data_IF_281387636506
#
_entry.id   IF_281387636506
#
_cell.length_a   1.000
_cell.length_b   1.000
_cell.length_c   1.000
_cell.angle_alpha   90.00
_cell.angle_beta   90.00
_cell.angle_gamma   90.00
#
_symmetry.space_group_name_H-M   'P 1'
#
loop_
_entity.id
_entity.type
_entity.pdbx_description
1 polymer ?
#
# COMPACT_ATOMS: atom_id res chain seq x y z
N UNK A 1 -43.68 -84.29 -64.35
CA UNK A 1 -43.41 -83.43 -65.44
C UNK A 1 -43.30 -82.11 -64.96
N UNK A 2 -42.27 -81.56 -64.86
CA UNK A 2 -42.01 -80.09 -64.92
C UNK A 2 -42.32 -79.08 -63.90
N UNK A 3 -41.51 -78.10 -62.83
CA UNK A 3 -40.16 -77.59 -64.07
C UNK A 3 -39.91 -76.72 -63.06
N UNK A 4 -38.55 -76.45 -62.97
CA UNK A 4 -37.46 -75.41 -61.73
C UNK A 4 -37.88 -73.94 -61.95
N UNK A 5 -37.78 -73.41 -61.11
CA UNK A 5 -37.25 -71.46 -60.67
C UNK A 5 -36.75 -71.92 -59.48
N UNK A 6 -35.17 -71.59 -59.41
CA UNK A 6 -34.32 -70.53 -59.51
C UNK A 6 -34.78 -69.15 -58.53
N UNK A 7 -34.12 -69.21 -57.79
CA UNK A 7 -34.18 -68.06 -56.75
C UNK A 7 -32.37 -67.60 -56.95
N UNK A 8 -32.57 -65.94 -57.54
CA UNK A 8 -30.69 -65.32 -57.90
C UNK A 8 -30.77 -64.90 -56.78
N UNK A 9 -29.78 -64.77 -56.17
CA UNK A 9 -29.18 -63.91 -55.46
C UNK A 9 -28.66 -62.38 -56.13
N UNK A 10 -28.53 -61.20 -55.29
CA UNK A 10 -28.62 -60.17 -56.13
C UNK A 10 -27.29 -59.21 -55.30
N UNK A 11 -26.25 -59.23 -55.60
CA UNK A 11 -25.19 -58.66 -54.86
C UNK A 11 -25.12 -57.11 -54.49
N UNK A 12 -25.35 -56.48 -53.60
CA UNK A 12 -25.32 -55.27 -53.36
C UNK A 12 -24.34 -54.40 -53.04
N UNK A 13 -23.87 -53.70 -54.14
CA UNK A 13 -22.28 -53.01 -53.25
C UNK A 13 -22.23 -52.21 -52.19
N UNK A 14 -21.25 -52.40 -51.81
CA UNK A 14 -20.99 -51.45 -50.20
C UNK A 14 -20.43 -50.34 -50.81
N UNK A 15 -21.25 -48.56 -50.66
CA UNK A 15 -21.04 -47.72 -50.88
C UNK A 15 -20.80 -47.01 -49.47
N UNK A 16 -19.52 -46.77 -49.07
CA UNK A 16 -19.40 -46.17 -47.63
C UNK A 16 -19.20 -44.44 -48.25
N UNK A 17 -20.71 -43.38 -47.39
CA UNK A 17 -20.73 -42.03 -47.76
C UNK A 17 -20.09 -41.68 -46.18
N UNK A 18 -18.65 -41.55 -46.66
CA UNK A 18 -18.12 -40.64 -45.42
C UNK A 18 -18.97 -39.00 -45.00
N UNK A 19 -19.52 -38.90 -44.64
CA UNK A 19 -19.79 -37.62 -44.11
C UNK A 19 -18.88 -37.21 -43.02
N UNK A 20 -17.99 -36.05 -44.19
CA UNK A 20 -17.47 -35.21 -43.23
C UNK A 20 -18.40 -34.30 -42.34
N UNK A 21 -18.22 -34.26 -40.59
CA UNK A 21 -18.78 -33.72 -39.81
C UNK A 21 -17.85 -32.35 -40.35
N UNK A 22 -17.95 -31.08 -40.60
CA UNK A 22 -17.21 -30.26 -40.66
C UNK A 22 -17.13 -29.87 -39.15
N UNK A 23 -16.52 -29.88 -38.32
CA UNK A 23 -16.38 -29.42 -37.00
C UNK A 23 -15.67 -28.15 -37.00
N UNK A 24 -16.57 -27.12 -37.16
CA UNK A 24 -16.68 -25.39 -36.61
C UNK A 24 -16.19 -25.63 -35.42
N UNK A 25 -15.12 -25.11 -35.51
CA UNK A 25 -14.30 -24.92 -34.31
C UNK A 25 -15.17 -22.95 -34.03
N UNK A 26 -15.93 -23.23 -32.97
CA UNK A 26 -16.17 -22.39 -32.20
C UNK A 26 -15.04 -21.72 -31.50
N UNK A 27 -14.25 -21.06 -31.98
CA UNK A 27 -13.06 -19.96 -31.25
C UNK A 27 -14.18 -19.12 -29.94
N UNK A 28 -14.55 -19.86 -29.24
CA UNK A 28 -14.95 -18.97 -27.86
C UNK A 28 -13.79 -18.14 -27.26
N UNK A 29 -13.32 -17.34 -28.03
CA UNK A 29 -12.11 -16.64 -27.31
C UNK A 29 -13.05 -15.47 -26.53
N UNK A 30 -13.33 -16.09 -25.26
CA UNK A 30 -13.62 -15.65 -23.75
C UNK A 30 -12.46 -14.07 -23.78
N UNK A 31 -12.80 -13.18 -24.55
CA UNK A 31 -12.30 -12.28 -23.81
C UNK A 31 -12.13 -12.35 -22.14
N UNK A 32 -11.16 -12.80 -21.54
CA UNK A 32 -11.38 -12.33 -20.09
C UNK A 32 -10.37 -11.13 -19.75
N UNK A 33 -11.06 -10.21 -20.09
CA UNK A 33 -10.74 -9.24 -19.28
C UNK A 33 -10.04 -9.16 -18.10
N UNK A 34 -9.15 -8.57 -17.84
CA UNK A 34 -8.38 -8.37 -15.93
C UNK A 34 -9.69 -8.11 -15.07
N UNK A 35 -9.33 -8.31 -13.94
CA UNK A 35 -10.16 -7.99 -12.78
C UNK A 35 -10.41 -6.35 -12.84
N UNK A 36 -11.42 -5.40 -13.13
CA UNK A 36 -11.90 -4.18 -12.45
C UNK A 36 -11.82 -4.21 -11.33
N UNK A 37 -10.35 -3.04 -10.75
CA UNK A 37 -10.41 -2.60 -9.21
C UNK A 37 -9.96 -1.08 -9.27
N UNK A 38 -11.13 -0.96 -7.99
CA UNK A 38 -11.13 0.54 -7.68
C UNK A 38 -10.36 0.85 -6.58
N UNK A 39 -9.21 1.88 -6.46
CA UNK A 39 -8.33 2.08 -5.63
C UNK A 39 -9.47 3.63 -4.62
N UNK A 40 -9.45 3.82 -3.70
CA UNK A 40 -10.09 4.76 -3.18
C UNK A 40 -8.55 5.96 -2.08
N UNK A 41 -8.37 6.74 -2.58
CA UNK A 41 -7.21 7.56 -2.29
C UNK A 41 -7.90 8.87 -0.98
N UNK A 42 -7.36 8.91 -0.19
CA UNK A 42 -7.60 10.01 1.20
C UNK A 42 -6.85 10.99 0.97
N UNK A 43 -5.87 11.75 -0.53
CA UNK A 43 -5.18 13.00 -0.05
C UNK A 43 -3.67 12.24 -0.94
N UNK A 44 -2.92 12.88 -0.78
CA UNK A 44 -1.38 12.55 -1.19
C UNK A 44 -0.49 13.09 0.29
N UNK A 45 0.06 12.28 0.79
CA UNK A 45 0.91 12.49 1.86
C UNK A 45 0.61 11.92 3.65
N UNK A 46 1.70 11.11 4.17
CA UNK A 46 0.97 10.05 5.38
C UNK A 46 0.47 10.66 6.27
N UNK A 47 0.67 12.22 6.32
CA UNK A 47 0.06 12.88 7.82
C UNK A 47 -1.43 13.46 7.75
N UNK A 48 -1.67 13.60 6.44
CA UNK A 48 -3.03 14.29 5.51
C UNK A 48 -3.69 13.43 4.73
N UNK A 49 -3.30 12.30 4.20
CA UNK A 49 -3.60 12.11 2.75
C UNK A 49 -3.52 10.23 2.74
N UNK A 50 -3.42 9.88 1.75
CA UNK A 50 -3.11 9.02 1.35
C UNK A 50 -1.21 8.59 1.37
N UNK A 51 -0.67 6.95 2.32
CA UNK A 51 0.27 6.83 2.45
C UNK A 51 1.02 6.67 0.89
N UNK A 52 1.66 7.47 0.32
CA UNK A 52 2.22 7.18 -1.38
C UNK A 52 2.74 6.21 -1.76
N UNK A 53 3.94 5.44 -0.81
CA UNK A 53 4.18 3.86 -1.21
C UNK A 53 3.33 2.98 -1.07
N UNK A 54 2.60 3.36 -0.12
CA UNK A 54 1.58 1.93 -0.45
C UNK A 54 0.25 2.16 -0.98
N UNK A 55 0.33 2.89 -1.49
CA UNK A 55 -1.02 3.46 -3.38
C UNK A 55 0.48 3.14 -4.29
N UNK A 56 1.32 3.28 -3.89
CA UNK A 56 2.73 2.93 -5.02
C UNK A 56 2.09 1.62 -5.00
N UNK A 57 2.60 0.58 -3.98
CA UNK A 57 2.64 -0.76 -3.97
C UNK A 57 1.30 -1.15 -4.67
N UNK A 58 0.34 -0.91 -4.26
CA UNK A 58 -0.85 -1.56 -4.46
C UNK A 58 -1.04 -1.31 -6.01
N UNK A 59 -0.77 -0.15 -6.52
CA UNK A 59 -0.92 0.01 -8.14
C UNK A 59 -0.07 -0.91 -8.65
N UNK A 60 1.42 -1.09 -8.42
CA UNK A 60 2.24 -1.84 -9.04
C UNK A 60 1.72 -3.22 -8.57
N UNK A 61 1.56 -3.93 -7.98
CA UNK A 61 1.33 -4.95 -7.38
C UNK A 61 -0.55 -5.40 -8.39
N UNK A 62 -1.41 -4.67 -8.17
CA UNK A 62 -2.78 -4.78 -9.10
C UNK A 62 -1.87 -4.94 -11.08
N UNK A 63 -1.24 -4.34 -11.28
CA UNK A 63 -0.51 -3.75 -12.83
C UNK A 63 0.07 -5.62 -12.99
N UNK A 64 0.85 -5.83 -12.06
CA UNK A 64 1.36 -7.36 -12.33
C UNK A 64 0.87 -7.83 -12.24
N UNK A 65 -0.80 -7.92 -11.31
CA UNK A 65 -2.16 -9.10 -11.77
C UNK A 65 -2.96 -8.94 -13.03
N UNK A 66 -2.67 -8.16 -13.93
CA UNK A 66 -2.77 -7.39 -15.23
C UNK A 66 -4.25 -7.19 -14.91
N UNK A 67 -4.83 -6.64 -13.93
CA UNK A 67 -6.09 -5.69 -13.39
C UNK A 67 -6.08 -4.65 -14.05
N UNK A 68 -7.27 -3.80 -14.09
CA UNK A 68 -7.28 -2.47 -14.86
C UNK A 68 -8.23 -1.82 -13.56
N UNK A 69 -7.12 -0.33 -13.42
CA UNK A 69 -7.57 0.15 -12.15
C UNK A 69 -8.18 1.07 -12.77
N UNK A 70 -9.30 2.04 -11.84
CA UNK A 70 -9.74 3.58 -12.11
C UNK A 70 -9.61 4.05 -10.48
N UNK A 71 -8.95 5.16 -10.36
CA UNK A 71 -8.67 5.83 -9.38
C UNK A 71 -10.24 6.43 -8.51
N UNK A 72 -10.57 7.00 -7.19
CA UNK A 72 -11.30 7.25 -6.87
C UNK A 72 -10.86 8.16 -5.31
N UNK A 73 -11.30 9.31 -5.01
CA UNK A 73 -11.31 9.82 -3.79
C UNK A 73 -12.60 11.09 -3.52
N UNK A 74 -12.73 11.10 -2.39
CA UNK A 74 -14.06 12.07 -2.14
C UNK A 74 -13.84 13.78 -2.75
N UNK A 75 -14.81 14.09 -2.60
CA UNK A 75 -14.80 15.79 -3.15
C UNK A 75 -14.86 16.42 -1.72
N UNK A 76 -13.77 16.27 -1.22
CA UNK A 76 -14.21 17.29 -0.11
C UNK A 76 -12.63 17.85 0.70
N UNK A 77 -12.81 18.50 1.79
CA UNK A 77 -11.61 19.38 2.35
C UNK A 77 -10.82 18.63 2.94
N UNK A 78 -9.41 18.63 3.06
CA UNK A 78 -8.92 18.16 4.04
C UNK A 78 -8.99 18.16 5.52
N UNK A 79 -9.06 17.57 6.57
CA UNK A 79 -9.27 18.02 7.91
C UNK A 79 -8.14 18.83 8.52
N UNK A 80 -6.82 18.25 8.06
CA UNK A 80 -5.35 19.54 8.28
C UNK A 80 -4.74 19.35 6.94
N UNK A 81 -3.71 20.28 6.98
CA UNK A 81 -2.61 20.04 5.92
C UNK A 81 -1.36 19.98 6.65
N UNK A 82 -0.15 19.18 6.25
CA UNK A 82 1.34 19.34 7.14
C UNK A 82 1.79 19.15 6.87
N UNK A 83 2.91 19.90 7.17
CA UNK A 83 4.46 19.93 6.48
C UNK A 83 5.17 18.72 7.00
N UNK A 84 4.73 18.16 5.96
CA UNK A 84 5.51 16.86 6.37
C UNK A 84 7.34 17.04 6.77
N UNK A 85 7.69 17.94 5.98
CA UNK A 85 9.50 17.81 6.77
C UNK A 85 9.58 18.35 8.60
N UNK A 86 8.44 18.73 9.09
CA UNK A 86 8.37 19.56 10.20
C UNK A 86 7.31 18.55 11.05
N UNK A 87 6.38 17.58 10.16
CA UNK A 87 4.90 17.29 10.90
C UNK A 87 4.34 17.82 11.96
N UNK A 88 3.85 19.50 11.26
CA UNK A 88 3.39 20.45 12.04
C UNK A 88 2.29 20.92 10.81
N UNK A 89 0.93 21.07 11.19
CA UNK A 89 0.11 21.76 10.68
C UNK A 89 0.39 23.06 9.98
N UNK A 90 0.06 22.77 8.71
CA UNK A 90 -0.12 24.52 7.99
C UNK A 90 -0.99 25.18 7.94
N UNK A 91 -1.46 26.50 7.86
CA UNK A 91 -1.87 27.23 7.68
C UNK A 91 -2.49 27.48 6.24
N UNK A 92 -3.07 26.42 5.84
CA UNK A 92 -3.10 26.36 4.17
C UNK A 92 -4.89 24.99 4.07
N UNK A 93 -5.33 25.24 3.32
CA UNK A 93 -6.47 24.44 3.14
C UNK A 93 -6.77 23.36 1.39
N UNK A 94 -6.84 22.51 1.24
CA UNK A 94 -6.27 21.39 0.22
C UNK A 94 -7.35 20.82 0.59
N UNK A 95 -8.28 20.03 -0.95
CA UNK A 95 -8.55 19.30 -1.24
C UNK A 95 -8.49 17.68 -1.56
N UNK A 96 -9.13 16.39 -0.92
CA UNK A 96 -9.05 15.28 -0.89
C UNK A 96 -8.54 14.94 -1.99
N UNK A 97 -10.01 15.29 -2.86
CA UNK A 97 -9.78 14.67 -4.66
C UNK A 97 -8.77 15.50 -5.53
N UNK A 98 -8.26 16.47 -5.28
CA UNK A 98 -7.60 17.05 -5.92
C UNK A 98 -6.19 17.02 -5.52
N UNK A 99 -5.74 16.48 -4.11
CA UNK A 99 -4.47 16.25 -4.17
C UNK A 99 -4.02 14.54 -4.42
N UNK A 100 -5.02 13.97 -4.10
CA UNK A 100 -5.04 12.38 -4.84
C UNK A 100 -5.22 12.02 -6.28
N UNK A 101 -5.30 13.55 -7.05
CA UNK A 101 -4.87 13.34 -8.35
C UNK A 101 -3.51 13.44 -8.76
N UNK A 102 -2.37 13.60 -8.00
CA UNK A 102 -1.04 13.79 -7.94
C UNK A 102 -0.77 12.36 -7.78
N UNK A 103 -1.18 11.30 -6.95
CA UNK A 103 -0.96 9.69 -7.00
C UNK A 103 -2.07 9.26 -8.45
N UNK A 104 -2.45 9.67 -8.75
CA UNK A 104 -3.93 9.16 -9.73
C UNK A 104 -2.93 9.83 -11.14
N UNK A 105 -2.01 10.57 -11.12
CA UNK A 105 -1.37 11.37 -12.38
C UNK A 105 -2.71 12.14 -13.68
N UNK A 106 -3.79 12.59 -12.46
CA UNK A 106 -4.54 13.17 -13.44
C UNK A 106 -6.29 12.19 -13.68
N UNK A 107 -5.17 10.88 -13.79
CA UNK A 107 -7.05 10.30 -14.08
C UNK A 107 -7.86 9.26 -12.46
N UNK A 108 -8.91 10.64 -11.67
CA UNK A 108 -9.18 10.19 -10.85
C UNK A 108 -10.58 10.32 -10.55
N UNK A 109 -11.57 10.21 -10.38
CA UNK A 109 -13.02 10.24 -10.21
C UNK A 109 -13.13 10.46 -8.82
N UNK A 110 -14.49 11.16 -8.61
CA UNK A 110 -15.13 11.29 -7.48
C UNK A 110 -15.61 10.17 -6.79
N UNK A 111 -15.52 9.76 -5.84
CA UNK A 111 -15.89 8.78 -4.84
C UNK A 111 -17.60 8.49 -5.03
N UNK A 112 -18.32 9.69 -5.12
CA UNK A 112 -19.61 9.64 -5.12
C UNK A 112 -20.05 8.72 -6.44
N UNK A 113 -19.00 8.69 -7.27
CA UNK A 113 -19.71 7.95 -8.90
C UNK A 113 -18.84 6.29 -8.64
N UNK A 114 -18.12 6.23 -7.65
CA UNK A 114 -18.00 4.74 -8.00
C UNK A 114 -19.23 3.72 -7.23
N UNK A 115 -19.32 3.11 -8.47
CA UNK A 115 -20.72 1.87 -8.39
C UNK A 115 -20.00 0.87 -8.33
N UNK A 116 -20.29 -0.25 -7.41
CA UNK A 116 -19.98 -1.60 -7.07
C UNK A 116 -20.23 -2.21 -8.50
N UNK A 117 -21.18 -1.95 -8.91
CA UNK A 117 -21.76 -2.74 -10.58
C UNK A 117 -20.36 -2.93 -11.88
N UNK A 118 -19.67 -1.66 -11.24
CA UNK A 118 -18.64 -1.56 -12.74
C UNK A 118 -17.08 -2.10 -12.13
N UNK A 119 -17.18 -2.35 -11.09
CA UNK A 119 -15.54 -3.00 -10.59
C UNK A 119 -15.87 -4.74 -9.77
N UNK A 120 -14.85 -5.03 -9.85
CA UNK A 120 -14.90 -6.60 -9.67
C UNK A 120 -13.89 -6.45 -7.82
N UNK A 121 -13.59 -5.57 -7.19
CA UNK A 121 -13.31 -5.55 -6.12
C UNK A 121 -12.64 -3.84 -5.33
N UNK A 122 -12.78 -3.33 -4.37
CA UNK A 122 -11.96 -2.57 -3.96
C UNK A 122 -11.11 -2.36 -3.15
N UNK A 123 -9.89 -1.36 -3.45
CA UNK A 123 -8.61 -1.14 -2.38
C UNK A 123 -8.91 0.25 -1.17
N UNK A 124 -8.27 0.14 -0.69
CA UNK A 124 -8.11 1.30 0.40
C UNK A 124 -6.83 1.26 1.23
N UNK A 125 -5.67 2.11 0.09
CA UNK A 125 -4.66 2.44 0.47
C UNK A 125 -4.57 3.12 2.55
N UNK A 126 -3.08 3.16 3.38
CA UNK A 126 -3.47 3.67 4.27
C UNK A 126 -2.80 5.02 4.68
N UNK A 127 -2.42 5.39 5.44
CA UNK A 127 -2.17 7.11 5.59
C UNK A 127 -3.24 7.91 6.51
N UNK A 128 -2.70 8.38 7.11
CA UNK A 128 -3.41 9.16 8.39
C UNK A 128 -4.93 9.67 7.26
N UNK A 129 -4.69 9.95 6.42
CA UNK A 129 -6.22 10.51 5.58
C UNK A 129 -7.57 9.64 5.98
N UNK A 130 -6.75 8.41 6.21
CA UNK A 130 -8.11 7.01 6.18
C UNK A 130 -8.69 7.73 7.08
N UNK A 131 -8.13 7.92 8.72
CA UNK A 131 -8.50 8.00 9.61
C UNK A 131 -8.64 9.42 9.86
N UNK A 132 -8.46 10.90 8.96
CA UNK A 132 -8.79 11.97 9.18
C UNK A 132 -9.99 12.25 8.07
N UNK A 133 -10.29 11.90 6.86
CA UNK A 133 -10.42 12.08 5.78
C UNK A 133 -11.40 11.14 5.17
N UNK A 134 -11.30 9.91 5.29
CA UNK A 134 -12.32 9.05 5.26
C UNK A 134 -13.20 8.61 5.88
N UNK A 135 -12.94 8.74 7.36
CA UNK A 135 -13.57 8.93 8.88
C UNK A 135 -13.22 9.60 9.89
N UNK A 136 -13.54 10.25 10.47
CA UNK A 136 -13.39 10.65 12.01
C UNK A 136 -12.43 9.78 13.02
N UNK A 137 -12.25 8.98 12.52
CA UNK A 137 -10.75 8.01 13.50
C UNK A 137 -10.17 8.71 14.49
N UNK A 138 -9.37 9.34 13.69
CA UNK A 138 -8.21 9.99 14.02
C UNK A 138 -8.09 10.86 15.26
N UNK A 139 -9.97 11.36 15.48
CA UNK A 139 -10.09 12.02 16.85
C UNK A 139 -10.96 11.68 17.05
N UNK A 140 -12.18 11.25 16.69
CA UNK A 140 -13.16 10.52 17.64
C UNK A 140 -12.83 8.86 18.40
N UNK A 141 -12.14 8.14 17.75
CA UNK A 141 -11.39 6.85 17.82
C UNK A 141 -13.02 5.60 17.76
N UNK A 142 -13.26 5.35 18.83
CA UNK A 142 -14.38 4.23 18.85
C UNK A 142 -15.65 4.96 18.40
N UNK A 143 -15.73 6.17 18.41
CA UNK A 143 -16.96 6.91 18.61
C UNK A 143 -17.01 7.60 17.09
N UNK A 144 -16.34 7.64 16.12
CA UNK A 144 -16.01 7.66 14.93
C UNK A 144 -16.91 7.46 14.11
N UNK A 145 -17.25 8.59 12.69
CA UNK A 145 -18.09 8.22 11.73
C UNK A 145 -16.93 8.09 10.50
N UNK A 146 -17.59 7.37 9.35
CA UNK A 146 -16.54 7.24 8.21
C UNK A 146 -17.49 8.15 7.15
N UNK A 147 -16.63 8.28 6.27
CA UNK A 147 -17.83 9.56 5.29
C UNK A 147 -18.56 8.78 4.77
N UNK A 148 -20.14 9.47 3.86
CA UNK A 148 -20.82 8.62 3.56
C UNK A 148 -20.73 7.98 2.37
N UNK A 149 -20.00 8.67 1.53
CA UNK A 149 -19.57 7.78 0.41
C UNK A 149 -18.60 6.66 0.19
N UNK A 150 -17.71 6.70 1.40
CA UNK A 150 -16.75 5.68 1.64
C UNK A 150 -17.76 4.54 2.35
N UNK A 151 -18.92 4.89 3.20
CA UNK A 151 -19.18 3.73 4.06
C UNK A 151 -20.43 3.09 2.78
N UNK A 152 -21.10 3.94 2.13
CA UNK A 152 -21.74 3.40 1.03
C UNK A 152 -20.64 2.71 -0.18
N UNK A 153 -19.67 2.81 -0.33
CA UNK A 153 -18.95 1.96 -1.03
C UNK A 153 -18.73 0.23 -0.66
N UNK A 154 -18.79 0.71 1.02
CA UNK A 154 -18.22 -0.35 1.42
C UNK A 154 -19.04 -1.27 2.03
N UNK A 155 -20.32 -1.02 2.36
CA UNK A 155 -21.64 -2.23 2.29
C UNK A 155 -22.10 -2.17 0.75
N UNK A 156 -21.61 -1.24 -0.15
CA UNK A 156 -21.93 -2.00 -1.65
C UNK A 156 -21.34 -2.90 -2.08
N UNK A 157 -19.65 -2.38 -2.30
CA UNK A 157 -19.09 -4.39 -2.30
C UNK A 157 -19.18 -5.21 -1.40
N UNK A 158 -19.61 -5.14 -0.29
CA UNK A 158 -19.85 -6.23 1.00
C UNK A 158 -20.98 -6.69 0.62
N UNK A 159 -21.93 -5.83 0.05
CA UNK A 159 -23.35 -6.54 0.11
C UNK A 159 -23.18 -7.18 -1.40
N UNK A 160 -22.35 -6.97 -2.84
CA UNK A 160 -22.27 -7.42 -3.75
C UNK A 160 -21.23 -8.44 -3.81
N UNK A 161 -20.75 -8.84 -2.34
CA UNK A 161 -19.96 -10.24 -2.34
C UNK A 161 -18.62 -10.06 -3.03
N UNK A 162 -18.17 -8.76 -3.30
CA UNK A 162 -16.94 -8.60 -3.89
C UNK A 162 -15.76 -8.09 -3.22
N UNK A 163 -14.44 -8.62 -3.51
CA UNK A 163 -13.64 -7.94 -2.40
C UNK A 163 -12.94 -7.03 -1.95
N UNK A 164 -12.86 -6.66 -0.47
CA UNK A 164 -12.43 -5.57 -0.07
C UNK A 164 -10.89 -5.14 0.21
N UNK A 165 -10.23 -4.97 0.12
CA UNK A 165 -8.67 -5.12 0.11
C UNK A 165 -8.09 -3.38 1.24
N UNK A 166 -7.85 -3.73 2.36
CA UNK A 166 -7.26 -2.32 3.07
C UNK A 166 -5.56 -2.57 3.46
N UNK A 167 -5.29 -1.43 3.88
CA UNK A 167 -4.11 -1.96 4.52
C UNK A 167 -3.66 -0.73 5.62
N UNK A 168 -2.61 -1.00 6.15
CA UNK A 168 -2.16 -0.35 7.41
C UNK A 168 -3.54 0.15 8.13
N UNK A 169 -3.72 1.64 8.67
CA UNK A 169 -4.90 1.97 9.19
C UNK A 169 -6.46 1.76 8.72
N UNK A 170 -6.35 1.96 7.38
CA UNK A 170 -7.58 2.20 6.56
C UNK A 170 -8.82 0.87 7.32
N UNK A 171 -8.19 -0.45 7.33
CA UNK A 171 -9.14 -1.29 7.92
C UNK A 171 -9.85 -1.06 9.62
N UNK A 172 -9.84 -0.09 10.09
CA UNK A 172 -10.46 0.88 10.86
C UNK A 172 -11.75 0.86 9.90
N UNK A 173 -12.08 1.49 8.48
CA UNK A 173 -13.44 1.64 7.76
C UNK A 173 -14.17 0.63 8.07
N UNK A 174 -13.46 -0.73 8.27
CA UNK A 174 -14.33 -1.75 7.31
C UNK A 174 -14.75 -2.33 8.76
N UNK A 175 -14.06 -2.07 10.14
CA UNK A 175 -14.65 -2.61 11.60
C UNK A 175 -15.34 -1.28 11.97
N UNK A 176 -15.34 -0.16 11.48
CA UNK A 176 -16.62 0.39 12.00
C UNK A 176 -17.89 0.18 10.76
N UNK A 177 -17.95 -0.04 9.57
CA UNK A 177 -19.22 -0.49 8.39
C UNK A 177 -19.35 -1.69 8.60
N UNK A 178 -18.53 -2.93 8.75
CA UNK A 178 -19.43 -4.53 8.44
C UNK A 178 -18.68 -4.93 9.60
N UNK A 179 -20.12 -5.73 10.31
CA UNK A 179 -20.25 -5.93 11.30
C UNK A 179 -19.59 -8.04 11.60
N UNK A 180 -18.59 -7.62 12.51
CA UNK A 180 -18.53 -9.05 12.53
C UNK A 180 -17.18 -9.43 11.49
N UNK A 181 -16.43 -7.97 11.23
CA UNK A 181 -15.99 -8.34 10.41
C UNK A 181 -14.22 -8.76 10.61
N UNK A 182 -13.36 -9.81 10.13
CA UNK A 182 -11.84 -9.74 11.04
C UNK A 182 -11.50 -9.28 10.08
N UNK A 183 -10.06 -8.46 10.75
CA UNK A 183 -9.03 -7.66 9.67
C UNK A 183 -7.72 -7.86 10.89
N UNK A 184 -6.67 -7.25 10.27
CA UNK A 184 -5.64 -6.90 10.95
C UNK A 184 -4.84 -4.95 10.50
N UNK A 185 -4.48 -4.93 11.90
CA UNK A 185 -3.69 -3.47 11.96
C UNK A 185 -2.33 -3.93 12.29
N UNK A 186 -2.15 -5.45 12.26
CA UNK A 186 -0.03 -6.06 13.04
C UNK A 186 -0.45 -6.50 14.03
N UNK A 187 0.34 -6.03 15.10
CA UNK A 187 -0.16 -6.58 16.72
C UNK A 187 -0.62 -5.70 17.51
N UNK A 188 -0.35 -6.59 18.72
CA UNK A 188 -1.77 -6.02 19.93
C UNK A 188 -0.95 -5.00 20.88
N UNK A 189 0.46 -5.51 20.50
CA UNK A 189 1.77 -4.88 22.03
C UNK A 189 2.81 -4.30 21.37
N UNK A 190 3.39 -2.75 21.51
CA UNK A 190 4.16 -2.41 21.17
C UNK A 190 5.54 -3.18 21.56
N UNK A 191 6.64 -3.46 20.77
CA UNK A 191 7.33 -4.29 20.56
C UNK A 191 9.16 -3.56 20.33
N UNK A 192 9.23 -3.01 21.21
CA UNK A 192 10.92 -1.80 21.35
C UNK A 192 10.71 -0.85 19.92
N UNK A 193 9.46 -0.15 19.74
CA UNK A 193 9.18 0.56 18.83
C UNK A 193 8.84 -0.01 17.28
N UNK A 194 8.94 -1.07 17.22
CA UNK A 194 8.95 -1.94 15.85
C UNK A 194 7.43 -1.70 15.94
N UNK A 195 6.21 -1.61 16.54
CA UNK A 195 5.02 -1.64 16.23
C UNK A 195 4.32 -0.10 17.19
N UNK A 196 4.75 1.30 16.36
CA UNK A 196 4.33 2.31 16.90
C UNK A 196 2.49 2.78 17.24
N UNK A 197 1.62 1.89 16.49
CA UNK A 197 0.14 1.89 16.76
C UNK A 197 -0.80 0.76 17.00
N UNK A 198 -0.07 -0.01 18.15
CA UNK A 198 -0.48 -1.09 18.49
C UNK A 198 -1.62 -1.42 18.96
N UNK A 199 -1.90 -0.03 19.75
CA UNK A 199 -3.31 0.14 20.25
C UNK A 199 -4.38 0.06 19.25
N UNK A 200 -4.28 0.34 18.00
CA UNK A 200 -5.42 0.23 17.44
C UNK A 200 -6.15 -0.95 17.16
N UNK A 201 -5.49 -1.87 17.58
CA UNK A 201 -6.04 -3.63 17.94
C UNK A 201 -7.08 -3.48 18.68
N UNK A 202 -6.94 -2.51 19.81
CA UNK A 202 -8.39 -2.30 21.05
C UNK A 202 -9.31 -1.97 20.48
N UNK A 203 -9.23 -0.90 19.30
CA UNK A 203 -10.16 0.45 19.05
C UNK A 203 -10.53 -0.90 17.99
N UNK A 204 -10.31 -1.77 17.32
CA UNK A 204 -10.44 -2.54 16.10
C UNK A 204 -11.95 -3.57 16.94
N UNK A 205 -11.27 -3.79 18.18
CA UNK A 205 -12.33 -5.26 18.97
C UNK A 205 -13.24 -4.27 19.77
N UNK A 206 -13.03 -2.71 19.94
CA UNK A 206 -14.20 -1.89 20.15
C UNK A 206 -15.11 -1.06 19.38
N UNK A 207 -15.15 -1.14 18.38
CA UNK A 207 -15.52 -1.16 16.86
C UNK A 207 -16.57 -2.42 16.61
N UNK A 208 -16.48 -3.58 17.37
CA UNK A 208 -17.06 -4.87 17.21
C UNK A 208 -16.55 -5.46 15.98
N UNK A 209 -15.36 -5.52 15.86
CA UNK A 209 -14.61 -6.33 14.61
C UNK A 209 -13.14 -7.08 15.31
N UNK A 210 -13.42 -8.02 14.94
CA UNK A 210 -12.06 -9.21 15.52
C UNK A 210 -10.65 -8.68 14.97
N UNK A 211 -10.11 -8.37 15.86
CA UNK A 211 -8.37 -8.34 15.56
C UNK A 211 -7.73 -9.44 15.19
N UNK A 212 -6.70 -9.88 13.89
CA UNK A 212 -6.45 -11.01 13.71
C UNK A 212 -4.65 -10.71 13.87
N UNK A 213 -3.51 -10.83 14.87
CA UNK A 213 -2.43 -10.67 15.08
C UNK A 213 -1.65 -11.10 13.69
N UNK A 214 -1.35 -10.34 13.11
CA UNK A 214 -0.26 -10.49 11.65
C UNK A 214 1.09 -9.95 11.82
N UNK A 215 2.42 -10.01 11.19
CA UNK A 215 3.39 -9.57 10.99
C UNK A 215 3.45 -8.50 9.37
N UNK A 216 4.66 -7.88 9.52
CA UNK A 216 5.00 -7.65 8.36
C UNK A 216 5.71 -8.67 7.77
N UNK A 217 5.52 -9.26 6.16
CA UNK A 217 6.72 -10.12 5.73
C UNK A 217 7.71 -10.03 6.05
N UNK A 218 8.38 -10.93 6.82
CA UNK A 218 10.06 -11.39 7.66
C UNK A 218 10.17 -12.19 6.91
N UNK A 219 10.39 -12.88 5.76
CA UNK A 219 10.83 -13.64 5.11
C UNK A 219 10.17 -14.16 3.99
N UNK A 220 10.89 -14.40 2.61
CA UNK A 220 10.26 -14.99 1.61
C UNK A 220 9.70 -15.84 1.92
N UNK A 221 9.91 -16.71 2.88
CA UNK A 221 9.39 -18.43 3.66
C UNK A 221 8.12 -18.00 4.10
N UNK A 222 7.81 -16.65 4.22
CA UNK A 222 6.36 -16.40 5.40
C UNK A 222 5.76 -15.24 4.89
N UNK A 223 5.68 -15.17 3.13
CA UNK A 223 4.52 -14.30 2.12
C UNK A 223 3.29 -14.88 2.49
N UNK A 224 2.69 -15.73 3.47
CA UNK A 224 1.31 -16.43 3.73
C UNK A 224 0.92 -15.94 4.83
N UNK A 225 1.91 -15.22 5.49
CA UNK A 225 1.86 -14.62 7.24
C UNK A 225 1.45 -13.03 7.33
N UNK A 226 1.70 -12.43 6.26
CA UNK A 226 1.39 -10.93 5.90
C UNK A 226 0.47 -10.18 5.64
N UNK A 227 -0.87 -11.12 5.17
CA UNK A 227 -2.53 -10.79 4.54
C UNK A 227 -3.58 -11.45 5.78
N UNK A 228 -4.15 -10.73 6.58
CA UNK A 228 -5.47 -11.40 6.91
C UNK A 228 -6.19 -11.52 6.04
N UNK A 229 -6.79 -12.60 5.66
CA UNK A 229 -8.34 -12.83 4.87
C UNK A 229 -9.47 -13.42 5.38
N UNK A 230 -10.62 -12.64 5.71
CA UNK A 230 -11.65 -13.27 5.69
C UNK A 230 -12.81 -13.30 4.78
N UNK A 231 -12.27 -14.62 5.15
CA UNK A 231 -12.95 -15.54 3.71
C UNK A 231 -14.40 -15.55 3.51
N UNK A 232 -14.97 -15.05 4.64
CA UNK A 232 -16.96 -14.93 4.64
C UNK A 232 -17.08 -13.73 4.29
N UNK A 233 -16.68 -12.52 4.97
CA UNK A 233 -16.74 -11.13 4.44
C UNK A 233 -15.90 -10.78 3.03
N UNK A 234 -15.22 -11.76 2.68
CA UNK A 234 -14.13 -11.55 1.96
C UNK A 234 -13.28 -9.99 1.80
N UNK A 235 -12.81 -9.95 3.12
CA UNK A 235 -12.11 -8.89 3.43
C UNK A 235 -11.01 -9.10 3.16
N UNK A 236 -9.47 -8.55 2.95
CA UNK A 236 -8.72 -8.83 3.00
C UNK A 236 -7.78 -7.64 3.62
N UNK A 237 -7.16 -8.00 4.53
CA UNK A 237 -5.94 -6.82 5.42
C UNK A 237 -4.66 -7.25 5.22
N UNK A 238 -3.55 -6.11 5.34
CA UNK A 238 -2.45 -6.13 5.58
C UNK A 238 -1.85 -5.20 6.61
N UNK A 239 -0.74 -4.85 7.45
CA UNK A 239 -0.18 -4.02 8.62
C UNK A 239 0.66 -2.68 7.57
N UNK A 240 1.11 -2.79 6.35
CA UNK A 240 2.41 -1.73 5.77
C UNK A 240 2.86 -0.96 7.02
N UNK A 241 2.91 0.15 6.96
CA UNK A 241 3.57 0.78 7.56
C UNK A 241 3.20 1.10 9.19
N UNK A 242 1.83 0.22 9.35
CA UNK A 242 1.32 0.35 11.13
C UNK A 242 2.91 -0.95 11.20
N UNK A 243 4.16 -1.07 11.01
CA UNK A 243 5.05 -1.54 11.61
C UNK A 243 6.35 -0.53 11.01
N UNK A 244 7.27 -0.62 11.43
CA UNK A 244 8.99 0.29 11.68
C UNK A 244 9.71 -1.19 11.15
N UNK A 245 9.51 -1.41 9.79
CA UNK A 245 10.33 -2.45 8.78
C UNK A 245 10.93 -1.75 7.69
N UNK A 246 11.78 -2.77 7.38
CA UNK A 246 12.11 -2.10 5.74
C UNK A 246 11.35 -2.05 5.23
N UNK A 247 11.60 -0.75 3.75
CA UNK A 247 10.54 -0.52 3.03
C UNK A 247 9.75 -1.60 2.03
N UNK A 248 10.65 -2.62 1.51
CA UNK A 248 10.48 -3.32 0.81
C UNK A 248 9.74 -4.76 1.43
N UNK A 249 9.41 -4.97 2.40
CA UNK A 249 8.73 -6.10 3.21
C UNK A 249 7.23 -5.93 3.27
N UNK A 250 7.37 -4.16 3.54
CA UNK A 250 6.19 -3.56 3.29
C UNK A 250 5.51 -3.56 1.88
N UNK A 251 5.97 -3.46 1.33
CA UNK A 251 5.73 -3.38 -0.32
C UNK A 251 5.66 -4.90 -0.88
N UNK A 252 5.96 -5.94 -0.43
CA UNK A 252 5.70 -6.92 -0.40
C UNK A 252 4.19 -8.23 0.51
N UNK A 253 4.09 -7.46 1.51
CA UNK A 253 3.23 -7.47 2.17
C UNK A 253 1.66 -7.28 1.60
N UNK A 254 1.61 -6.05 0.70
CA UNK A 254 0.83 -4.64 0.24
C UNK A 254 0.48 -6.10 -1.10
N UNK A 255 1.71 -7.01 -1.38
CA UNK A 255 1.59 -7.42 -2.46
C UNK A 255 1.15 -8.36 -2.43
N UNK A 256 0.89 -9.52 -1.20
CA UNK A 256 0.31 -10.49 -0.65
C UNK A 256 -1.05 -10.25 -0.72
N UNK A 257 -1.90 -9.15 0.36
CA UNK A 257 -2.73 -8.69 0.55
C UNK A 257 -3.50 -8.39 -1.45
N UNK A 258 -2.65 -7.52 -2.23
CA UNK A 258 -3.45 -7.61 -3.26
C UNK A 258 -3.45 -8.82 -4.75
N UNK A 259 -2.51 -9.87 -3.88
CA UNK A 259 -2.99 -11.03 -4.86
C UNK A 259 -4.31 -11.51 -4.62
N UNK A 260 -4.09 -11.41 -2.91
CA UNK A 260 -5.28 -12.19 -2.44
C UNK A 260 -7.00 -11.86 -2.58
N UNK A 261 -7.12 -10.25 -2.96
CA UNK A 261 -8.25 -9.47 -3.05
C UNK A 261 -8.23 -10.26 -4.91
N UNK A 262 -7.37 -10.17 -5.28
CA UNK A 262 -7.66 -10.64 -7.07
C UNK A 262 -8.46 -12.46 -7.12
N UNK A 263 -7.26 -12.88 -6.03
CA UNK A 263 -8.28 -14.89 -6.53
C UNK A 263 -9.43 -14.40 -5.93
N UNK A 264 -10.46 -13.35 -4.83
CA UNK A 264 -11.36 -13.38 -4.61
C UNK A 264 -12.39 -12.98 -5.46
N UNK A 265 -11.68 -12.17 -6.76
CA UNK A 265 -12.28 -11.77 -7.29
C UNK A 265 -12.88 -12.69 -8.51
N UNK A 266 -12.45 -14.34 -8.47
CA UNK A 266 -12.62 -15.11 -9.80
C UNK A 266 -11.94 -14.91 -10.86
N UNK A 267 -11.49 -13.82 -11.56
CA UNK A 267 -10.57 -13.35 -12.29
C UNK A 267 -9.23 -14.18 -12.17
N UNK A 268 -8.78 -14.66 -12.64
CA UNK A 268 -7.48 -15.26 -12.93
C UNK A 268 -6.35 -14.40 -12.59
N UNK A 269 -5.34 -14.17 -11.60
CA UNK A 269 -3.91 -13.31 -12.25
C UNK A 269 -3.61 -13.66 -13.57
N UNK A 270 -3.58 -12.65 -14.57
CA UNK A 270 -2.82 -12.83 -15.76
C UNK A 270 -1.58 -12.88 -15.08
N UNK A 271 -0.80 -13.84 -15.22
CA UNK A 271 1.17 -13.78 -15.40
C UNK A 271 1.36 -13.36 -15.80
N UNK A 272 2.67 -12.21 -15.86
CA UNK A 272 3.34 -11.61 -16.82
C UNK A 272 3.36 -12.41 -17.88
N UNK A 273 2.46 -11.55 -19.08
CA UNK A 273 2.67 -12.50 -20.57
C UNK A 273 3.95 -13.00 -20.89
N UNK A 274 4.40 -14.04 -20.70
CA UNK A 274 5.48 -14.98 -21.30
C UNK A 274 5.42 -14.60 -22.57
N UNK A 275 6.16 -13.88 -23.13
CA UNK A 275 6.93 -13.92 -24.84
C UNK A 275 7.24 -15.08 -25.15
N UNK A 276 6.19 -15.70 -25.06
CA UNK A 276 6.22 -17.59 -25.79
C UNK A 276 4.64 -17.75 -26.02
N UNK A 277 4.25 -17.55 -27.42
CA UNK A 277 3.62 -17.87 -28.16
C UNK A 277 3.52 -16.75 -29.50
N UNK A 278 4.22 -16.86 -29.86
CA UNK A 278 4.74 -16.68 -31.68
C UNK A 278 5.77 -17.18 -31.85
N UNK A 279 5.83 -18.07 -32.67
CA UNK A 279 6.55 -19.11 -33.47
C UNK A 279 6.83 -20.32 -32.97
N UNK A 280 5.32 -20.99 -33.21
CA UNK A 280 5.34 -22.52 -33.57
C UNK A 280 3.92 -22.82 -34.81
N UNK A 281 4.23 -22.35 -36.00
CA UNK A 281 3.83 -22.50 -37.37
C UNK A 281 5.61 -22.73 -37.97
N UNK A 282 5.96 -23.84 -37.96
CA UNK A 282 7.07 -24.44 -38.63
C UNK A 282 7.14 -24.09 -40.10
N UNK A 283 9.00 -23.19 -40.48
CA UNK A 283 9.58 -23.48 -41.64
C UNK A 283 10.77 -23.26 -41.39
N UNK A 284 11.49 -24.38 -41.62
CA UNK A 284 13.12 -23.85 -42.29
C UNK A 284 13.80 -22.67 -41.45
N UNK A 285 15.00 -22.93 -40.96
CA UNK A 285 15.76 -22.06 -40.70
C UNK A 285 16.64 -21.21 -41.66
N UNK A 286 16.62 -19.86 -41.39
CA UNK A 286 17.49 -19.10 -42.31
C UNK A 286 18.86 -18.90 -42.29
N UNK A 287 19.51 -19.09 -43.33
CA UNK A 287 20.98 -19.48 -43.57
C UNK A 287 21.71 -18.20 -42.68
N UNK A 288 23.15 -18.84 -42.35
CA UNK A 288 23.93 -17.56 -41.68
C UNK A 288 25.08 -16.75 -42.66
N UNK A 289 24.75 -15.47 -42.66
CA UNK A 289 25.65 -14.22 -43.23
C UNK A 289 27.10 -14.69 -42.92
N UNK A 290 27.58 -15.11 -44.42
CA UNK A 290 29.10 -15.07 -44.68
C UNK A 290 29.87 -13.60 -44.53
N UNK A 291 30.78 -14.02 -43.57
CA UNK A 291 32.10 -12.55 -43.20
C UNK A 291 32.52 -11.55 -44.74
N UNK A 292 32.18 -10.47 -44.49
CA UNK A 292 32.21 -9.85 -45.94
C UNK A 292 33.74 -8.78 -45.70
N UNK A 293 34.70 -9.19 -46.66
CA UNK A 293 35.57 -8.80 -46.87
C UNK A 293 36.52 -7.63 -46.22
N UNK A 294 37.37 -6.80 -45.57
CA UNK A 294 37.14 -5.52 -45.72
C UNK A 294 38.19 -4.54 -45.92
N UNK A 295 37.32 -2.93 -46.39
CA UNK A 295 38.22 -2.58 -47.44
C UNK A 295 38.77 -1.09 -46.90
N UNK A 296 39.84 -0.57 -47.98
CA UNK A 296 40.87 0.40 -47.42
C UNK A 296 40.37 1.13 -47.00
N UNK A 297 40.78 2.21 -45.67
CA UNK A 297 40.47 3.64 -45.24
C UNK A 297 41.66 4.48 -46.16
N UNK A 298 40.81 5.50 -47.01
CA UNK A 298 41.82 6.44 -47.52
C UNK A 298 41.92 8.40 -46.72
N UNK A 299 43.17 8.34 -46.34
CA UNK A 299 43.96 9.79 -45.61
C UNK A 299 43.49 10.49 -46.25
N UNK A 300 43.11 11.28 -45.41
CA UNK A 300 43.18 12.80 -45.14
C UNK A 300 43.56 13.93 -46.31
N UNK A 301 42.69 14.94 -46.16
CA UNK A 301 43.26 16.60 -46.39
C UNK A 301 42.12 17.27 -46.98
N UNK A 302 42.07 18.76 -46.92
CA UNK A 302 41.70 19.47 -46.35
C UNK A 302 40.16 20.19 -46.45
N UNK A 303 39.63 20.97 -45.42
CA UNK A 303 38.66 22.19 -45.79
C UNK A 303 38.94 22.98 -46.41
N UNK A 304 37.84 24.04 -46.71
CA UNK A 304 38.23 24.83 -47.36
C UNK A 304 36.86 25.82 -46.58
N UNK A 305 37.72 27.37 -45.89
CA UNK A 305 36.64 28.36 -45.27
C UNK A 305 35.79 28.93 -46.11
N UNK A 306 34.31 29.28 -46.27
CA UNK A 306 34.02 30.38 -46.61
C UNK A 306 32.93 31.06 -45.82
N UNK A 307 32.50 32.22 -45.31
CA UNK A 307 31.96 33.26 -44.91
C UNK A 307 30.59 33.01 -44.74
N UNK A 308 29.95 33.77 -44.20
CA UNK A 308 28.80 34.90 -44.18
C UNK A 308 27.30 34.57 -43.47
N UNK A 309 26.81 35.40 -42.69
CA UNK A 309 25.47 35.96 -42.62
C UNK A 309 24.50 34.84 -41.83
N UNK A 310 23.65 34.92 -40.95
CA UNK A 310 23.39 35.80 -39.53
C UNK A 310 22.51 36.02 -38.56
N UNK A 311 22.80 36.17 -37.65
CA UNK A 311 21.21 36.90 -36.44
C UNK A 311 20.70 35.97 -36.32
N UNK A 312 20.19 35.59 -34.88
CA UNK A 312 19.70 36.49 -33.98
C UNK A 312 19.88 35.77 -32.51
N UNK A 313 20.17 35.76 -31.41
CA UNK A 313 19.57 35.88 -29.76
C UNK A 313 21.44 36.17 -29.29
N UNK A 314 21.34 37.39 -28.43
CA UNK A 314 22.34 37.62 -27.55
C UNK A 314 21.59 37.57 -25.94
N UNK A 315 22.86 36.87 -25.22
CA UNK A 315 23.26 37.65 -23.89
C UNK A 315 21.81 37.20 -23.22
N UNK A 316 22.34 37.17 -21.61
CA UNK A 316 23.17 37.21 -20.45
C UNK A 316 23.87 35.92 -19.92
N UNK A 317 25.66 36.06 -19.89
CA UNK A 317 26.56 35.34 -19.00
C UNK A 317 27.30 36.62 -18.52
N UNK A 318 27.27 36.36 -17.33
CA UNK A 318 28.89 37.36 -16.46
C UNK A 318 29.32 36.20 -15.43
N UNK A 319 30.66 35.90 -16.11
CA UNK A 319 31.46 34.79 -15.12
C UNK A 319 32.91 35.82 -15.19
N UNK A 320 33.35 35.66 -13.67
CA UNK A 320 35.01 35.81 -13.48
C UNK A 320 34.99 35.16 -12.52
N UNK A 321 36.22 33.99 -13.18
CA UNK A 321 37.51 33.82 -13.15
C UNK A 321 38.42 33.82 -11.82
N UNK A 322 38.72 32.68 -11.67
CA UNK A 322 40.15 31.99 -11.18
C UNK A 322 41.31 32.40 -10.90
N UNK A 323 41.98 32.42 -9.84
CA UNK A 323 43.15 32.48 -9.71
C UNK A 323 43.55 32.35 -7.95
N UNK A 324 44.67 31.18 -7.99
CA UNK A 324 45.03 31.02 -6.77
C UNK A 324 46.86 31.03 -7.31
N UNK A 325 47.88 32.00 -6.12
CA UNK A 325 48.80 31.06 -5.16
C UNK A 325 48.78 31.24 -4.04
N UNK A 326 49.48 30.71 -3.28
CA UNK A 326 49.23 30.32 -1.70
C UNK A 326 50.69 31.54 -0.78
N UNK A 327 50.26 30.69 0.34
CA UNK A 327 51.37 30.84 1.18
C UNK A 327 51.31 30.99 2.94
N UNK A 328 52.03 30.68 3.63
CA UNK A 328 51.74 30.20 5.30
C UNK A 328 52.46 30.93 5.86
N UNK A 329 52.58 31.34 6.93
CA UNK A 329 52.96 30.80 8.08
C UNK A 329 52.36 30.80 9.44
N UNK A 330 52.17 29.60 10.38
CA UNK A 330 52.75 29.88 11.76
C UNK A 330 51.99 30.31 12.78
N UNK A 331 51.66 28.94 13.74
CA UNK A 331 50.72 28.91 15.44
C UNK A 331 52.21 30.34 16.35
N UNK A 332 51.43 30.48 17.32
CA UNK A 332 52.12 29.97 18.36
C UNK A 332 51.23 29.24 19.75
N UNK A 333 51.73 28.56 20.30
CA UNK A 333 50.85 27.72 21.10
C UNK A 333 51.63 27.83 22.60
N UNK A 334 50.92 28.09 23.44
CA UNK A 334 51.06 27.72 24.92
C UNK A 334 49.82 27.18 25.55
N UNK A 335 49.69 25.97 26.24
CA UNK A 335 50.17 25.05 27.45
C UNK A 335 50.01 25.87 29.06
N UNK A 336 49.03 25.38 29.65
CA UNK A 336 48.60 24.09 29.88
C UNK A 336 47.87 23.74 31.65
N UNK A 337 47.16 23.24 31.80
CA UNK A 337 47.13 22.60 33.00
C UNK A 337 46.33 22.55 33.93
N UNK A 338 45.81 21.25 35.09
CA UNK A 338 44.07 21.02 35.22
C UNK A 338 43.52 21.14 36.42
N UNK A 339 42.75 20.71 36.63
CA UNK A 339 41.96 20.28 37.93
C UNK A 339 40.69 20.20 37.47
N UNK A 340 39.14 19.86 38.10
CA UNK A 340 39.02 18.13 38.71
C UNK A 340 37.31 17.93 38.61
N UNK A 341 37.39 16.53 38.15
CA UNK A 341 35.84 16.01 38.82
C UNK A 341 34.76 16.21 39.54
N UNK A 342 33.69 16.29 38.83
CA UNK A 342 32.60 15.83 39.50
C UNK A 342 31.75 15.36 38.37
N UNK A 343 30.92 14.20 38.11
CA UNK A 343 29.92 13.57 37.60
C UNK A 343 28.66 13.83 38.61
N UNK A 344 27.58 14.24 38.48
CA UNK A 344 25.81 14.34 38.89
C UNK A 344 25.16 13.39 38.04
N UNK A 345 25.04 12.20 38.85
CA UNK A 345 23.56 11.33 38.00
C UNK A 345 22.07 11.63 38.78
N UNK A 346 21.71 11.02 37.68
CA UNK A 346 19.82 10.59 38.24
C UNK A 346 18.88 11.31 38.83
N UNK A 347 18.08 11.36 38.99
CA UNK A 347 17.12 11.53 39.82
C UNK A 347 15.67 10.59 39.55
N UNK A 348 15.71 9.50 40.34
CA UNK A 348 14.47 8.66 40.81
C UNK A 348 13.88 9.26 42.38
N UNK A 349 12.75 9.13 41.83
CA UNK A 349 11.72 9.29 42.83
C UNK A 349 11.82 8.54 44.45
N UNK A 350 11.06 8.62 45.49
CA UNK A 350 12.12 7.71 46.78
C UNK A 350 10.93 6.69 47.07
N UNK A 351 11.40 5.89 47.24
CA UNK A 351 10.80 4.51 48.22
C UNK A 351 10.58 4.64 49.41
N UNK A 352 9.21 4.70 49.75
CA UNK A 352 9.13 3.75 51.28
C UNK A 352 9.55 2.73 51.66
N UNK A 353 10.07 2.31 52.70
CA UNK A 353 10.70 1.46 53.47
C UNK A 353 9.18 0.84 54.45
N UNK A 354 8.96 -0.50 54.77
CA UNK A 354 8.66 -0.84 55.75
C UNK A 354 8.66 -2.25 55.80
N UNK A 355 9.52 -2.97 56.80
CA UNK A 355 10.16 -4.18 57.67
C UNK A 355 9.33 -5.18 57.21
N UNK A 356 9.68 -6.81 56.86
CA UNK A 356 9.44 -8.14 56.78
C UNK A 356 9.17 -8.14 58.80
N UNK A 357 8.39 -9.22 58.88
CA UNK A 357 8.70 -10.76 58.91
C UNK A 357 8.03 -11.84 58.17
N UNK A 358 8.53 -13.07 57.63
CA UNK A 358 7.19 -14.04 57.73
C UNK A 358 6.84 -15.00 58.83
N UNK A 359 6.17 -15.99 58.97
CA UNK A 359 6.34 -17.54 57.88
C UNK A 359 5.16 -18.26 57.84
N UNK A 360 5.20 -18.79 56.66
CA UNK A 360 4.67 -20.65 56.72
C UNK A 360 3.17 -20.33 56.25
N UNK A 361 2.71 -21.53 55.19
CA UNK A 361 2.49 -22.68 54.91
C UNK A 361 0.30 -22.17 55.05
N UNK A 362 0.18 -23.07 53.82
CA UNK A 362 -1.60 -23.79 53.65
C UNK A 362 -2.96 -23.43 53.93
N UNK A 363 -3.66 -23.55 53.11
CA UNK A 363 -5.16 -23.43 52.94
C UNK A 363 -6.04 -23.36 51.91
N UNK A 364 -6.65 -24.01 51.62
CA UNK A 364 -7.34 -23.90 50.04
C UNK A 364 -8.91 -23.23 50.98
N UNK A 365 -9.75 -22.42 49.98
CA UNK A 365 -10.87 -22.44 50.13
C UNK A 365 -12.10 -21.17 49.53
N UNK A 366 -12.22 -21.21 48.75
CA UNK A 366 -13.75 -20.78 48.09
C UNK A 366 -14.47 -19.46 48.68
N UNK A 367 -15.01 -18.75 47.61
CA UNK A 367 -16.17 -17.56 47.57
C UNK A 367 -16.09 -16.19 47.51
N UNK A 368 -16.85 -15.35 46.63
CA UNK A 368 -17.48 -14.14 46.80
C UNK A 368 -17.18 -12.44 46.82
N UNK A 369 -17.02 -12.62 45.53
CA UNK A 369 -17.76 -11.26 44.86
C UNK A 369 -17.18 -9.61 45.65
N UNK A 370 -16.38 -9.04 44.54
CA UNK A 370 -16.78 -7.68 44.64
C UNK A 370 -16.48 -6.91 43.16
N UNK A 371 -17.20 -5.92 42.56
CA UNK A 371 -17.75 -5.48 41.64
C UNK A 371 -16.75 -4.25 40.89
N UNK A 372 -16.67 -4.23 39.87
CA UNK A 372 -15.84 -2.81 39.47
C UNK A 372 -14.88 -2.13 39.18
N UNK A 373 -13.92 -2.03 38.41
CA UNK A 373 -13.37 -0.70 37.82
C UNK A 373 -12.33 -0.81 36.87
N UNK A 374 -12.36 -1.55 36.38
CA UNK A 374 -10.70 -1.27 34.90
C UNK A 374 -11.19 -1.27 34.07
N UNK A 375 -12.44 -0.78 33.27
CA UNK A 375 -12.69 -0.88 31.79
C UNK A 375 -12.60 0.73 31.29
N UNK A 376 -12.47 1.47 31.73
CA UNK A 376 -11.99 3.19 31.63
C UNK A 376 -10.75 3.33 31.31
N UNK A 377 -9.31 2.89 31.77
CA UNK A 377 -8.36 3.14 31.98
C UNK A 377 -7.55 3.27 30.67
N UNK A 378 -8.22 2.24 30.10
CA UNK A 378 -7.18 1.07 28.68
C UNK A 378 -7.55 2.27 27.35
N UNK A 379 -9.15 2.52 27.14
CA UNK A 379 -9.36 2.86 26.45
C UNK A 379 -8.82 4.50 26.06
N UNK A 380 -8.77 4.99 27.63
CA UNK A 380 -8.25 6.78 27.25
C UNK A 380 -6.43 6.45 26.64
N UNK A 381 -6.05 5.26 26.97
CA UNK A 381 -4.58 5.10 26.25
C UNK A 381 -4.36 4.99 25.10
N UNK A 382 -5.55 4.56 24.10
CA UNK A 382 -5.97 4.46 22.80
C UNK A 382 -6.20 5.38 22.31
N UNK A 383 -6.72 6.27 22.66
CA UNK A 383 -7.02 7.98 22.42
C UNK A 383 -6.01 8.76 22.89
N UNK A 384 -5.04 8.37 23.91
CA UNK A 384 -3.76 9.05 24.66
C UNK A 384 -2.80 9.15 22.83
N UNK A 385 -2.31 7.54 22.55
CA UNK A 385 -1.53 7.49 21.63
C UNK A 385 -1.62 7.91 19.97
N UNK A 386 -3.01 8.03 19.86
CA UNK A 386 -3.64 8.77 18.65
C UNK A 386 -3.32 10.38 19.21
N UNK A 387 -3.55 10.83 19.90
CA UNK A 387 -3.64 12.48 20.62
C UNK A 387 -2.17 13.01 21.09
N UNK A 388 -0.87 12.09 20.83
CA UNK A 388 0.31 12.21 21.65
C UNK A 388 1.07 12.28 20.22
N UNK A 389 0.57 11.41 19.10
CA UNK A 389 1.09 12.50 17.33
C UNK A 389 0.43 13.49 17.38
N UNK A 390 -0.48 13.85 18.18
CA UNK A 390 -1.15 15.23 18.06
C UNK A 390 -0.88 16.18 19.31
N UNK A 391 0.11 16.11 20.02
CA UNK A 391 0.69 16.89 21.20
C UNK A 391 1.85 17.73 20.69
N UNK A 392 2.22 17.60 19.52
CA UNK A 392 3.47 18.28 19.06
C UNK A 392 3.10 19.26 18.52
N UNK A 393 1.65 19.25 18.50
CA UNK A 393 0.95 20.85 17.26
C UNK A 393 -0.02 21.75 18.47
N UNK A 394 0.68 21.60 19.69
CA UNK A 394 -0.05 22.63 20.80
C UNK A 394 1.21 22.65 21.85
N UNK A 395 2.04 24.09 20.88
CA UNK A 395 3.22 24.67 21.95
C UNK A 395 2.29 26.17 22.24
N UNK A 396 1.60 26.42 23.27
CA UNK A 396 1.40 28.33 23.63
C UNK A 396 2.46 28.86 23.39
N UNK A 397 2.14 30.20 22.47
CA UNK A 397 3.11 31.13 22.10
C UNK A 397 3.10 31.70 23.73
N UNK A 398 4.24 31.45 24.04
CA UNK A 398 4.34 32.14 25.53
C UNK A 398 5.38 33.81 25.26
N UNK A 399 4.44 34.77 24.62
CA UNK A 399 4.56 35.87 24.37
C UNK A 399 5.72 36.52 25.81
N UNK A 400 7.04 36.25 25.70
CA UNK A 400 7.70 37.57 26.87
C UNK A 400 7.48 39.00 26.77
N UNK A 401 7.40 39.53 27.75
CA UNK A 401 6.34 40.78 28.32
C UNK A 401 7.75 41.62 27.96
N UNK A 402 7.53 42.73 26.94
CA UNK A 402 8.25 43.69 27.28
C UNK A 402 7.57 44.83 28.08
N UNK A 403 8.63 45.07 28.75
CA UNK A 403 8.35 46.39 29.73
C UNK A 403 9.16 47.34 30.82
N UNK A 404 10.02 48.39 30.73
CA UNK A 404 9.72 49.30 29.53
C UNK A 404 10.55 50.29 29.56
#
# INVERSE_FOLDING_TARGET
MFAIRSFATKSYPFWVNQKVAGAGFIHTTTNLSGAKVAVVLSGCGVYDGTEIHEASAVLVHLSRGGAEVQMFAPDVAQMHVIDHSKGQPAEESRNVLSESARIARGNITDAAKLSASNHDAVIFPGGFGAAKNLSTFAVDGKDCTVNAEVERVLKDFHKAGKPIGLCCISPVLAAKVLPGVEVTVGHEEEEGGKWPYAGTAQAIKALGATHCVKEVTISFQELSSCAHTDLKNKVVTSPAFMCETKLHLIFDGIGAMVKDVLKLTGKGARGPLSVRDRDAEGTSSPPVPRPVPSRPVPSSSPVPQTDGASSLLRHVGASQKITRPGSTPALPSLHAGPHAVQAVSSCQPPAAACQAPGPRLRGRGLTAGCSSSTTTATAAAAAAAAAAAFAFARAPSAACPQTP
#
